data_IF_171053820062
#
_entry.id   IF_171053820062
#
_cell.length_a   1.000
_cell.length_b   1.000
_cell.length_c   1.000
_cell.angle_alpha   90.00
_cell.angle_beta   90.00
_cell.angle_gamma   90.00
#
_symmetry.space_group_name_H-M   'P 1'
#
loop_
_entity.id
_entity.type
_entity.pdbx_description
1 polymer ?
#
# COMPACT_ATOMS: atom_id res chain seq x y z
N UNK A 1 -1.97 41.51 -5.49
CA UNK A 1 -1.95 41.20 -3.84
C UNK A 1 -2.77 39.32 -3.37
N UNK A 2 -3.62 39.32 -4.23
CA UNK A 2 -3.85 38.27 -4.46
C UNK A 2 -3.19 37.14 -5.29
N UNK A 3 -2.34 37.26 -5.97
CA UNK A 3 -1.64 36.50 -7.27
C UNK A 3 -0.12 35.86 -6.12
N UNK A 4 0.35 36.55 -5.42
CA UNK A 4 1.37 35.84 -4.26
C UNK A 4 0.62 34.73 -2.97
N UNK A 5 -0.64 35.28 -2.65
CA UNK A 5 -1.52 34.28 -2.13
C UNK A 5 -1.58 32.81 -2.50
N UNK A 6 -2.42 33.25 -3.57
CA UNK A 6 -2.92 31.99 -4.43
C UNK A 6 -1.41 30.77 -4.84
N UNK A 7 -0.19 31.28 -5.15
CA UNK A 7 0.86 31.02 -5.73
C UNK A 7 1.49 29.92 -4.56
N UNK A 8 1.35 30.66 -3.26
CA UNK A 8 2.04 29.44 -2.10
C UNK A 8 0.86 28.84 -1.65
N UNK A 9 -0.50 28.90 -1.69
CA UNK A 9 -1.71 28.13 -1.37
C UNK A 9 -1.25 26.72 -2.68
N UNK A 10 -1.12 27.26 -3.97
CA UNK A 10 -0.59 26.52 -4.70
C UNK A 10 0.93 25.45 -4.22
N UNK A 11 1.45 26.25 -3.82
CA UNK A 11 2.89 25.66 -3.72
C UNK A 11 2.50 24.81 -2.37
N UNK A 12 2.03 25.36 -1.31
CA UNK A 12 1.57 24.02 -0.19
C UNK A 12 0.48 22.97 -0.81
N UNK A 13 -0.51 23.02 -1.85
CA UNK A 13 -1.02 21.96 -1.77
C UNK A 13 -0.17 20.85 -2.45
N UNK A 14 0.59 21.18 -3.19
CA UNK A 14 1.46 20.47 -3.94
C UNK A 14 2.87 19.84 -3.36
N UNK A 15 2.94 20.50 -2.38
CA UNK A 15 3.92 20.06 -1.13
C UNK A 15 3.42 18.90 -0.78
N UNK A 16 2.28 19.09 0.04
CA UNK A 16 1.24 18.18 0.78
C UNK A 16 1.23 16.88 0.18
N UNK A 17 0.66 17.25 -1.30
CA UNK A 17 0.72 15.75 -2.44
C UNK A 17 1.74 15.12 -2.66
N UNK A 18 2.97 16.06 -2.79
CA UNK A 18 4.21 15.33 -3.10
C UNK A 18 4.39 14.13 -1.70
N UNK A 19 4.15 15.10 -0.10
CA UNK A 19 4.61 14.03 0.63
C UNK A 19 3.50 12.87 1.25
N UNK A 20 2.33 13.04 0.83
CA UNK A 20 0.98 11.98 0.61
C UNK A 20 1.70 10.92 -0.31
N UNK A 21 1.98 11.20 -1.62
CA UNK A 21 2.27 10.41 -2.30
C UNK A 21 4.22 9.78 -1.96
N UNK A 22 4.39 10.29 -1.23
CA UNK A 22 5.99 9.81 -0.79
C UNK A 22 5.39 8.54 0.59
N UNK A 23 4.86 8.82 1.33
CA UNK A 23 4.33 8.17 2.30
C UNK A 23 3.08 6.76 2.19
N UNK A 24 2.49 7.22 0.93
CA UNK A 24 1.84 5.89 0.58
C UNK A 24 2.29 4.87 -0.12
N UNK A 25 3.53 5.43 -0.81
CA UNK A 25 4.93 4.24 -1.87
C UNK A 25 5.68 3.32 -0.69
N UNK A 26 5.36 3.25 0.91
CA UNK A 26 6.72 2.72 1.59
C UNK A 26 6.59 1.30 0.90
N UNK A 27 7.50 0.49 0.71
CA UNK A 27 7.93 -0.67 0.37
C UNK A 27 7.58 -1.64 1.08
N UNK A 28 6.64 -2.51 1.01
CA UNK A 28 6.59 -3.68 2.14
C UNK A 28 7.83 -4.15 2.62
N UNK A 29 8.70 -4.04 3.80
CA UNK A 29 9.56 -4.97 3.67
C UNK A 29 10.15 -6.28 3.06
N UNK A 30 11.18 -6.77 2.66
CA UNK A 30 11.01 -7.76 1.43
C UNK A 30 11.26 -8.94 2.28
N UNK A 31 12.18 -8.87 3.70
CA UNK A 31 11.37 -10.05 4.58
C UNK A 31 10.41 -10.40 5.04
N UNK A 32 9.60 -9.15 5.00
CA UNK A 32 8.03 -9.63 5.32
C UNK A 32 7.14 -10.38 4.01
N UNK A 33 7.80 -9.63 3.17
CA UNK A 33 6.79 -10.65 2.09
C UNK A 33 7.05 -11.66 1.97
N UNK A 34 8.71 -11.91 1.59
CA UNK A 34 9.02 -13.58 1.99
C UNK A 34 8.17 -14.18 2.75
N UNK A 35 8.53 -14.03 4.59
CA UNK A 35 7.51 -14.61 4.98
C UNK A 35 6.02 -15.03 4.90
N UNK A 36 5.50 -14.14 4.14
CA UNK A 36 4.21 -14.69 3.79
C UNK A 36 3.90 -15.15 2.73
N UNK A 37 5.36 -14.97 1.94
CA UNK A 37 4.63 -16.04 0.77
C UNK A 37 5.30 -17.56 0.37
N UNK A 38 6.52 -17.11 1.36
CA UNK A 38 6.91 -18.88 1.30
C UNK A 38 6.49 -19.76 2.76
N UNK A 39 6.01 -18.73 3.61
CA UNK A 39 5.86 -19.92 5.33
C UNK A 39 4.78 -19.60 5.85
N UNK A 40 3.99 -19.22 4.87
CA UNK A 40 2.26 -19.04 5.18
C UNK A 40 1.63 -19.45 4.34
N UNK A 41 0.34 -19.98 4.50
CA UNK A 41 -0.69 -20.30 3.29
C UNK A 41 -1.46 -19.35 4.00
N UNK A 42 -2.09 -18.88 2.65
CA UNK A 42 -3.85 -18.08 3.03
C UNK A 42 -4.78 -19.24 2.52
N UNK A 43 -5.33 -18.42 4.14
CA UNK A 43 -7.00 -19.38 4.24
C UNK A 43 -7.97 -18.27 3.51
N UNK A 44 -8.00 -17.09 4.13
CA UNK A 44 -9.37 -16.34 3.31
C UNK A 44 -8.72 -14.73 3.05
N UNK A 45 -9.00 -14.89 1.96
CA UNK A 45 -8.67 -13.23 1.15
C UNK A 45 -10.00 -12.22 1.44
N UNK A 46 -10.09 -10.87 1.48
CA UNK A 46 -10.75 -10.13 1.97
C UNK A 46 -11.56 -10.22 2.99
N UNK A 47 -11.42 -10.58 4.32
CA UNK A 47 -12.43 -10.16 5.06
C UNK A 47 -12.41 -8.81 5.55
N UNK A 48 -13.79 -8.69 5.06
CA UNK A 48 -14.49 -6.99 5.63
C UNK A 48 -14.89 -7.22 6.85
N UNK A 49 -14.05 -5.96 8.07
CA UNK A 49 -14.25 -5.94 9.13
C UNK A 49 -15.48 -4.90 9.44
N UNK A 50 -15.93 -4.67 8.14
CA UNK A 50 -16.95 -3.11 7.87
C UNK A 50 -16.58 -2.34 7.35
N UNK A 51 -17.15 -1.11 7.38
CA UNK A 51 -17.44 0.21 6.26
C UNK A 51 -16.31 1.18 5.93
N UNK A 52 -15.81 1.04 7.07
CA UNK A 52 -14.84 1.85 7.94
C UNK A 52 -13.55 1.44 7.92
N UNK A 53 -13.20 0.28 7.75
CA UNK A 53 -12.27 -0.71 8.50
C UNK A 53 -11.37 -1.31 6.83
N UNK A 54 -9.96 -1.11 6.59
CA UNK A 54 -9.63 -1.98 5.74
C UNK A 54 -9.77 -3.22 5.55
N UNK A 55 -9.61 -3.79 4.11
CA UNK A 55 -10.11 -5.31 4.14
C UNK A 55 -9.13 -5.99 4.74
N UNK A 56 -9.00 -7.24 5.25
CA UNK A 56 -7.52 -7.75 5.65
C UNK A 56 -7.88 -9.32 5.08
N UNK A 57 -6.24 -10.07 4.51
CA UNK A 57 -6.13 -11.21 4.50
C UNK A 57 -5.69 -12.19 5.95
N UNK A 58 -6.37 -13.12 6.02
CA UNK A 58 -6.27 -14.18 6.91
C UNK A 58 -5.23 -14.92 6.27
N UNK A 59 -4.09 -15.04 6.76
CA UNK A 59 -2.74 -15.91 6.70
C UNK A 59 -2.78 -16.85 7.89
N UNK A 60 -2.34 -18.34 7.82
CA UNK A 60 -1.61 -19.21 8.44
C UNK A 60 -0.23 -19.41 8.61
N UNK A 61 0.42 -18.66 9.50
CA UNK A 61 1.82 -19.21 9.58
C UNK A 61 2.29 -20.11 10.16
N UNK A 62 2.17 -21.72 10.00
CA UNK A 62 2.76 -22.57 10.77
C UNK A 62 1.13 -22.74 11.89
N UNK A 63 1.24 -22.88 13.17
CA UNK A 63 0.78 -22.78 14.29
C UNK A 63 -0.37 -21.58 14.27
N UNK A 64 0.10 -20.14 13.82
CA UNK A 64 -0.31 -19.10 14.08
C UNK A 64 -1.40 -18.43 12.72
N UNK A 65 -2.45 -17.95 13.44
CA UNK A 65 -3.39 -17.25 12.12
C UNK A 65 -3.24 -15.62 12.03
N UNK A 66 -2.48 -14.82 11.26
CA UNK A 66 -2.22 -13.35 11.07
C UNK A 66 -2.89 -12.97 10.07
N UNK A 67 -3.59 -11.83 10.30
CA UNK A 67 -4.51 -10.96 9.87
C UNK A 67 -3.24 -9.99 9.14
N UNK A 68 -3.37 -9.53 7.75
CA UNK A 68 -2.54 -8.71 7.56
C UNK A 68 -3.41 -7.81 5.84
N UNK A 69 -3.00 -6.70 6.19
CA UNK A 69 -3.79 -5.80 5.64
C UNK A 69 -3.74 -6.13 3.38
N UNK A 70 -4.86 -6.43 2.97
CA UNK A 70 -4.71 -6.60 1.34
C UNK A 70 -3.59 -6.30 1.09
N UNK A 71 -3.97 -4.76 1.05
CA UNK A 71 -2.82 -4.16 0.26
C UNK A 71 -1.50 -4.52 0.04
N UNK A 72 -1.22 -4.80 1.56
CA UNK A 72 0.15 -5.61 2.08
C UNK A 72 0.40 -6.52 1.33
N UNK A 73 -0.38 -7.19 1.62
CA UNK A 73 -0.28 -8.70 1.29
C UNK A 73 0.04 -8.95 -0.65
N UNK A 74 -1.40 -8.22 -1.46
CA UNK A 74 -1.03 -7.81 -2.34
C UNK A 74 0.45 -7.23 -3.30
N UNK A 75 0.33 -6.27 -2.73
CA UNK A 75 1.83 -6.01 -2.70
C UNK A 75 3.11 -6.50 -2.72
N UNK A 76 3.17 -7.45 -1.53
CA UNK A 76 4.07 -8.58 -0.87
C UNK A 76 3.82 -9.75 -2.19
N UNK A 77 3.10 -10.21 -2.82
CA UNK A 77 2.63 -10.80 -3.25
C UNK A 77 2.69 -10.28 -5.68
N UNK A 78 2.59 -9.87 -5.63
CA UNK A 78 2.59 -9.04 -6.58
C UNK A 78 4.06 -8.24 -6.92
N UNK A 79 5.26 -8.36 -6.16
CA UNK A 79 6.39 -8.89 -6.26
C UNK A 79 7.42 -7.17 -7.05
N UNK A 80 6.86 -6.37 -6.47
CA UNK A 80 7.34 -4.89 -6.97
C UNK A 80 7.22 -4.67 -8.39
N UNK A 81 6.23 -5.40 -8.81
CA UNK A 81 5.61 -5.10 -9.91
C UNK A 81 4.79 -3.93 -9.49
N UNK A 82 5.44 -2.55 -9.25
CA UNK A 82 5.31 -0.81 -9.62
C UNK A 82 4.78 -1.24 -11.36
N UNK A 83 4.11 -1.53 -12.21
CA UNK A 83 3.20 -1.09 -13.33
C UNK A 83 4.29 0.42 -12.93
N UNK A 84 5.44 0.31 -13.62
CA UNK A 84 6.23 2.05 -13.38
C UNK A 84 5.32 2.33 -14.82
N UNK A 85 5.05 3.24 -14.36
CA UNK A 85 3.93 4.47 -15.48
C UNK A 85 4.52 4.87 -16.95
N UNK A 86 6.02 3.53 -16.76
CA UNK A 86 6.36 3.70 -18.20
C UNK A 86 5.88 2.89 -18.81
N UNK A 87 4.99 2.13 -18.77
CA UNK A 87 3.62 1.69 -19.22
C UNK A 87 2.44 2.52 -20.02
N UNK A 88 2.39 4.06 -19.66
CA UNK A 88 0.88 4.18 -19.56
C UNK A 88 1.26 5.75 -20.71
N UNK A 89 2.89 5.65 -20.84
CA UNK A 89 3.53 7.05 -21.72
C UNK A 89 3.99 6.43 -23.27
N UNK A 90 3.31 5.21 -23.62
CA UNK A 90 3.17 4.87 -25.03
C UNK A 90 1.97 5.01 -25.87
#
# INVERSE_FOLDING_TARGET
MMDELFKWLLALAFSVYLLLFAFSNDPVPEALAHHWTHDCHLLERNIDKGLFSPTQNRLQCGDVIENVSMADYDRAISGDKQETTAEAMK
#
